data_IF_210600860077
#
_entry.id   IF_210600860077
#
_cell.length_a   1.000
_cell.length_b   1.000
_cell.length_c   1.000
_cell.angle_alpha   90.00
_cell.angle_beta   90.00
_cell.angle_gamma   90.00
#
_symmetry.space_group_name_H-M   'P 1'
#
loop_
_entity.id
_entity.type
_entity.pdbx_description
1 polymer ?
#
# COMPACT_ATOMS: atom_id res chain seq x y z
N UNK A 1 -6.61 -7.49 7.14
CA UNK A 1 -8.08 -7.88 7.32
C UNK A 1 -9.02 -7.29 6.17
N UNK A 2 -9.80 -8.62 5.68
CA UNK A 2 -10.23 -8.31 4.31
C UNK A 2 -11.24 -7.85 4.32
N UNK A 3 -11.66 -6.71 3.59
CA UNK A 3 -13.19 -5.88 3.77
C UNK A 3 -13.99 -5.67 1.93
N UNK A 4 -14.79 -5.06 1.63
CA UNK A 4 -15.06 -4.78 0.24
C UNK A 4 -15.51 -3.23 0.42
N UNK A 5 -15.25 -2.46 0.16
CA UNK A 5 -15.93 -0.96 0.29
C UNK A 5 -16.26 -0.40 -1.11
N UNK A 6 -17.71 0.16 -1.29
CA UNK A 6 -18.17 0.60 -2.36
C UNK A 6 -17.41 1.81 -3.02
N UNK A 7 -17.55 1.92 -4.21
CA UNK A 7 -16.44 2.76 -5.33
C UNK A 7 -17.56 3.41 -6.53
N UNK A 8 -17.44 4.32 -6.63
CA UNK A 8 -19.07 5.11 -8.03
C UNK A 8 -17.55 5.45 -9.01
N UNK A 9 -17.84 4.76 -10.38
CA UNK A 9 -17.03 5.07 -11.46
C UNK A 9 -17.80 5.74 -12.65
N UNK A 10 -17.68 7.32 -12.72
CA UNK A 10 -18.02 7.78 -13.78
C UNK A 10 -17.23 7.88 -15.27
N UNK A 11 -17.42 7.96 -15.88
CA UNK A 11 -16.75 8.22 -17.34
C UNK A 11 -17.05 9.77 -17.61
N UNK A 12 -15.35 9.99 -18.26
CA UNK A 12 -14.59 10.95 -18.58
C UNK A 12 -14.38 11.41 -19.86
N UNK A 13 -14.11 12.73 -20.21
CA UNK A 13 -13.53 12.54 -21.43
C UNK A 13 -12.38 12.07 -21.74
N UNK A 14 -11.19 11.62 -21.16
CA UNK A 14 -10.46 10.91 -21.18
C UNK A 14 -10.37 9.45 -20.00
N UNK A 15 -11.29 8.99 -19.80
CA UNK A 15 -10.91 7.66 -18.56
C UNK A 15 -11.74 7.71 -17.80
N UNK A 16 -11.62 7.24 -16.71
CA UNK A 16 -12.71 7.41 -15.63
C UNK A 16 -12.51 7.84 -14.33
N UNK A 17 -13.52 8.72 -13.87
CA UNK A 17 -13.25 8.93 -12.30
C UNK A 17 -13.63 8.53 -11.18
N UNK A 18 -13.20 7.97 -10.47
CA UNK A 18 -13.59 7.52 -9.54
C UNK A 18 -13.73 7.68 -7.75
N UNK A 19 -14.79 7.58 -7.35
CA UNK A 19 -14.86 8.22 -6.03
C UNK A 19 -15.04 6.78 -5.18
N UNK A 20 -14.26 7.10 -3.55
CA UNK A 20 -14.89 6.23 -2.86
C UNK A 20 -15.24 6.66 -1.71
N UNK A 21 -16.49 7.11 -1.38
CA UNK A 21 -17.04 7.70 -0.25
C UNK A 21 -17.01 7.59 1.24
N UNK A 22 -16.83 6.03 1.64
CA UNK A 22 -16.21 5.67 2.64
C UNK A 22 -14.98 6.41 3.32
N UNK A 23 -14.26 6.66 2.58
CA UNK A 23 -12.50 7.32 2.58
C UNK A 23 -12.38 8.86 2.20
N UNK A 24 -13.55 9.34 1.76
CA UNK A 24 -13.99 10.89 1.34
C UNK A 24 -12.43 11.02 0.04
N UNK A 25 -12.46 10.15 -0.28
CA UNK A 25 -11.13 10.29 -1.59
C UNK A 25 -11.88 9.57 -3.46
N UNK A 26 -10.68 10.43 -3.79
CA UNK A 26 -10.76 9.41 -5.36
C UNK A 26 -9.73 9.36 -5.91
N UNK A 27 -9.71 8.46 -7.04
CA UNK A 27 -8.60 8.15 -7.95
C UNK A 27 -9.48 8.26 -9.60
N UNK A 28 -8.75 8.07 -10.79
CA UNK A 28 -8.68 7.57 -11.47
C UNK A 28 -8.17 6.48 -12.54
N UNK A 29 -8.33 6.05 -13.57
CA UNK A 29 -8.18 4.92 -14.32
C UNK A 29 -8.75 5.01 -16.08
N UNK A 30 -7.78 3.89 -16.68
CA UNK A 30 -8.26 4.58 -18.23
C UNK A 30 -8.98 3.32 -18.79
N UNK A 31 -9.41 2.72 -17.73
CA UNK A 31 -10.56 1.37 -18.27
C UNK A 31 -10.98 0.96 -16.78
N UNK A 32 -12.49 0.18 -16.76
CA UNK A 32 -12.77 0.35 -15.86
C UNK A 32 -12.04 -1.33 -15.43
N UNK A 33 -11.56 -1.76 -15.60
CA UNK A 33 -10.60 -2.74 -14.85
C UNK A 33 -8.90 -1.70 -14.13
N UNK A 34 -8.89 -0.79 -14.77
CA UNK A 34 -7.76 -0.04 -14.26
C UNK A 34 -8.62 0.48 -13.06
N UNK A 35 -9.74 1.35 -12.90
CA UNK A 35 -10.02 1.79 -12.05
C UNK A 35 -10.72 1.03 -10.93
N UNK A 36 -10.67 -0.16 -10.72
CA UNK A 36 -10.97 -0.90 -9.83
C UNK A 36 -9.92 -1.31 -9.01
N UNK A 37 -8.29 -1.36 -10.15
CA UNK A 37 -7.17 -1.38 -9.56
C UNK A 37 -6.74 -0.07 -8.66
N UNK A 38 -6.73 1.00 -9.13
CA UNK A 38 -6.17 2.23 -8.55
C UNK A 38 -7.33 2.53 -7.26
N UNK A 39 -8.88 1.98 -7.25
CA UNK A 39 -9.65 2.47 -6.06
C UNK A 39 -8.88 1.44 -5.08
N UNK A 40 -8.59 0.10 -5.78
CA UNK A 40 -7.96 -0.85 -4.57
C UNK A 40 -6.39 -0.42 -3.74
N UNK A 41 -5.65 0.75 -4.76
CA UNK A 41 -4.69 0.67 -4.10
C UNK A 41 -4.48 1.93 -3.20
N UNK A 42 -5.83 2.92 -3.90
CA UNK A 42 -6.03 3.95 -3.02
C UNK A 42 -6.72 3.97 -1.78
N UNK A 43 -7.51 2.96 -1.33
CA UNK A 43 -7.80 2.62 -0.45
C UNK A 43 -6.96 2.01 0.27
N UNK A 44 -6.31 0.63 -0.10
CA UNK A 44 -5.12 0.38 0.40
C UNK A 44 -4.30 1.45 1.69
N UNK A 45 -3.61 2.60 0.87
CA UNK A 45 -2.62 3.24 0.90
C UNK A 45 -3.74 4.12 2.09
N UNK A 46 -4.43 4.61 1.97
CA UNK A 46 -5.49 5.55 2.48
C UNK A 46 -5.63 4.70 4.42
N UNK A 47 -6.23 3.51 4.34
CA UNK A 47 -6.49 2.83 5.10
C UNK A 47 -5.00 3.01 5.95
N UNK A 48 -3.60 2.40 5.33
CA UNK A 48 -2.70 2.73 6.01
C UNK A 48 -2.03 3.70 6.64
N UNK A 49 -2.62 4.46 6.16
CA UNK A 49 -1.99 6.24 6.54
C UNK A 49 -3.11 6.28 7.93
N UNK A 50 -4.36 5.69 7.89
CA UNK A 50 -5.25 6.23 8.67
C UNK A 50 -4.77 5.10 10.11
N UNK A 51 -4.40 3.95 10.14
CA UNK A 51 -4.11 2.79 11.06
C UNK A 51 -2.39 3.53 11.80
N UNK A 52 -1.38 4.13 10.34
CA UNK A 52 -0.50 4.89 11.38
C UNK A 52 -0.83 6.07 12.38
N UNK A 53 -1.81 6.71 11.85
CA UNK A 53 -2.33 7.92 12.25
C UNK A 53 -3.25 7.26 13.92
N UNK A 54 -3.45 6.09 13.91
CA UNK A 54 -4.23 5.50 14.98
C UNK A 54 -6.00 5.68 14.66
N UNK A 55 -6.50 5.97 13.88
CA UNK A 55 -7.50 6.74 13.81
C UNK A 55 -8.28 5.42 12.69
N UNK A 56 -9.71 5.07 12.93
CA UNK A 56 -9.92 3.42 12.79
C UNK A 56 -10.47 3.98 11.18
N UNK A 57 -10.22 2.72 11.14
CA UNK A 57 -10.66 2.08 9.57
C UNK A 57 -12.49 3.10 9.37
N UNK A 58 -13.21 3.43 8.43
CA UNK A 58 -14.34 3.78 8.11
C UNK A 58 -15.11 2.05 7.67
N UNK A 59 -16.36 2.37 8.17
CA UNK A 59 -16.50 0.95 7.53
C UNK A 59 -16.94 0.86 6.58
N UNK A 60 -17.51 -0.18 5.21
CA UNK A 60 -18.06 -0.34 4.36
C UNK A 60 -19.59 0.45 4.25
N UNK A 61 -20.20 1.56 3.50
CA UNK A 61 -21.73 2.15 3.31
C UNK A 61 -21.65 2.62 4.76
N UNK A 62 -20.81 3.08 5.40
CA UNK A 62 -20.66 4.57 6.14
C UNK A 62 -21.58 5.64 5.75
N UNK A 63 -20.98 6.28 4.61
CA UNK A 63 -21.22 7.26 3.87
C UNK A 63 -22.54 6.82 2.55
N UNK A 64 -23.29 7.44 2.74
CA UNK A 64 -24.73 7.25 1.83
C UNK A 64 -24.12 7.59 0.01
N UNK A 65 -23.80 6.60 -0.51
CA UNK A 65 -23.52 6.46 -2.05
C UNK A 65 -24.61 7.35 -3.07
N UNK A 66 -24.60 8.13 -3.84
CA UNK A 66 -25.39 8.95 -4.45
C UNK A 66 -24.64 8.62 -6.37
N UNK A 67 -24.96 7.93 -6.48
CA UNK A 67 -25.33 7.69 -8.39
C UNK A 67 -25.52 8.51 -8.86
N UNK A 68 -24.79 9.09 -10.15
CA UNK A 68 -25.66 9.38 -11.46
C UNK A 68 -25.85 8.04 -12.27
N UNK A 69 -27.29 8.82 -12.85
CA UNK A 69 -27.73 7.83 -14.19
C UNK A 69 -26.93 6.96 -14.71
N UNK A 70 -25.46 7.13 -15.05
CA UNK A 70 -24.50 6.69 -16.01
C UNK A 70 -23.52 5.47 -15.28
N UNK A 71 -23.40 6.39 -13.75
CA UNK A 71 -22.12 5.56 -13.09
C UNK A 71 -22.12 4.06 -12.43
N UNK A 72 -21.50 3.42 -12.74
CA UNK A 72 -21.08 1.94 -11.90
C UNK A 72 -20.71 2.32 -11.34
N UNK A 73 -21.53 1.84 -9.85
CA UNK A 73 -21.76 1.66 -8.11
C UNK A 73 -20.86 -0.04 -8.29
N UNK A 74 -20.07 -0.35 -8.36
CA UNK A 74 -19.20 -1.86 -7.76
C UNK A 74 -18.63 -1.58 -5.98
N UNK A 75 -18.40 -2.91 -5.65
CA UNK A 75 -17.43 -3.41 -4.60
C UNK A 75 -16.05 -3.63 -5.18
N UNK A 76 -15.10 -3.55 -4.33
CA UNK A 76 -13.71 -3.48 -4.35
C UNK A 76 -13.22 -3.96 -2.95
N UNK A 77 -12.72 -5.00 -3.36
CA UNK A 77 -12.03 -6.07 -1.63
C UNK A 77 -10.21 -5.29 -1.51
N UNK A 78 -10.77 -4.92 -0.50
CA UNK A 78 -9.14 -4.90 0.66
C UNK A 78 -8.93 -5.69 1.23
N UNK A 79 -7.70 -6.24 1.23
CA UNK A 79 -6.87 -6.55 3.09
C UNK A 79 -5.59 -6.01 2.93
N UNK A 80 -6.31 -4.99 4.08
CA UNK A 80 -5.22 -4.08 4.60
C UNK A 80 -3.97 -4.87 5.42
N UNK A 81 -3.82 -5.93 5.75
CA UNK A 81 -2.47 -6.84 6.39
C UNK A 81 -1.98 -7.53 5.04
N UNK A 82 -2.13 -7.97 3.83
CA UNK A 82 -1.61 -8.17 2.65
C UNK A 82 -1.07 -6.88 1.98
N UNK A 83 -1.97 -5.53 1.86
CA UNK A 83 -1.15 -4.40 1.47
C UNK A 83 0.07 -3.75 2.21
N UNK A 84 -0.78 -3.72 3.77
CA UNK A 84 0.40 -3.52 4.64
C UNK A 84 2.08 -4.19 4.15
N UNK A 85 2.05 -5.35 4.35
CA UNK A 85 2.95 -6.33 4.15
C UNK A 85 3.73 -5.90 2.66
N UNK A 86 2.81 -5.80 2.21
CA UNK A 86 3.52 -5.46 0.39
C UNK A 86 4.13 -4.11 0.67
N UNK A 87 3.37 -3.31 1.26
CA UNK A 87 3.95 -1.70 1.66
C UNK A 87 5.63 -1.74 2.34
N UNK A 88 5.29 -2.56 3.70
CA UNK A 88 6.58 -2.58 4.67
C UNK A 88 7.98 -3.51 3.78
N UNK A 89 7.36 -3.80 3.10
CA UNK A 89 8.62 -5.24 2.13
C UNK A 89 9.14 -4.65 1.23
N UNK A 90 9.18 -3.04 1.07
CA UNK A 90 9.75 -2.60 0.30
C UNK A 90 11.35 -2.42 1.39
N UNK A 91 12.54 -2.69 0.03
CA UNK A 91 13.93 -2.67 0.23
C UNK A 91 14.16 -1.20 0.46
N UNK A 92 14.44 -0.97 1.67
CA UNK A 92 14.99 0.98 1.92
C UNK A 92 16.47 1.15 1.50
N UNK A 93 16.84 1.95 1.29
CA UNK A 93 18.76 1.59 0.93
C UNK A 93 19.31 2.56 2.18
N UNK A 94 20.08 1.99 2.98
CA UNK A 94 21.19 2.67 3.95
C UNK A 94 22.03 2.96 4.23
N UNK A 95 23.00 4.11 3.87
CA UNK A 95 24.22 4.31 3.85
C UNK A 95 24.83 4.09 5.67
N UNK A 96 26.04 3.27 5.41
CA UNK A 96 26.83 3.11 6.36
C UNK A 96 28.00 3.51 6.56
N UNK A 97 29.24 3.44 7.40
CA UNK A 97 30.38 3.54 7.23
C UNK A 97 30.89 2.40 8.34
N UNK A 98 31.97 1.97 7.98
CA UNK A 98 32.33 0.59 8.12
C UNK A 98 34.28 0.73 8.33
N UNK A 99 35.09 0.28 9.30
CA UNK A 99 36.46 0.31 8.86
C UNK A 99 36.93 -0.34 7.50
N UNK A 100 38.16 0.81 6.53
CA UNK A 100 38.74 0.03 5.66
C UNK A 100 38.92 -1.56 5.43
N UNK A 101 39.69 -1.79 6.33
CA UNK A 101 40.24 -3.44 6.85
C UNK A 101 38.65 -4.49 6.48
N UNK A 102 37.92 -4.12 7.24
CA UNK A 102 36.79 -4.81 7.35
C UNK A 102 36.25 -5.13 5.82
N UNK A 103 35.63 -4.06 5.27
CA UNK A 103 35.24 -3.80 3.85
C UNK A 103 36.21 -4.84 3.00
N UNK A 104 37.76 -4.82 3.01
CA UNK A 104 38.47 -6.00 2.12
C UNK A 104 37.95 -6.90 2.33
N UNK A 105 37.95 -7.20 3.54
CA UNK A 105 37.85 -8.77 4.18
C UNK A 105 36.81 -9.73 3.70
N UNK A 106 35.47 -8.40 3.43
CA UNK A 106 33.95 -8.56 3.08
C UNK A 106 33.96 -8.92 2.39
N UNK A 107 34.59 -7.87 1.21
CA UNK A 107 34.37 -8.30 -0.17
C UNK A 107 35.03 -9.13 -0.59
N UNK A 108 36.27 -9.43 -0.23
CA UNK A 108 37.22 -11.27 -1.09
C UNK A 108 36.37 -12.10 -0.30
N UNK A 109 35.92 -12.23 0.58
CA UNK A 109 35.21 -13.55 1.16
C UNK A 109 33.43 -13.00 0.60
N UNK A 110 32.94 -12.47 -0.63
CA UNK A 110 31.96 -12.32 -1.51
C UNK A 110 30.72 -11.56 -0.06
N UNK A 111 30.72 -11.29 0.73
CA UNK A 111 29.57 -10.90 2.03
C UNK A 111 28.60 -10.32 0.91
N UNK A 112 27.25 -10.36 1.76
CA UNK A 112 26.24 -9.26 0.96
C UNK A 112 26.29 -8.51 2.00
N UNK A 113 26.30 -7.74 2.49
CA UNK A 113 26.25 -6.82 3.44
C UNK A 113 24.97 -6.22 3.60
N UNK A 114 23.96 -6.38 2.25
CA UNK A 114 22.72 -5.85 3.17
C UNK A 114 22.29 -7.51 3.80
N UNK A 115 22.37 -8.30 3.47
CA UNK A 115 22.05 -9.54 4.30
C UNK A 115 22.90 -9.28 5.63
N UNK A 116 23.60 -9.39 5.64
CA UNK A 116 24.55 -9.35 6.82
C UNK A 116 23.81 -8.18 8.01
N UNK A 117 23.67 -6.81 7.43
CA UNK A 117 22.80 -5.84 7.98
C UNK A 117 21.66 -6.34 8.61
N UNK A 118 20.61 -6.79 7.84
CA UNK A 118 19.41 -6.95 8.00
C UNK A 118 19.27 -8.76 9.37
N UNK A 119 20.29 -9.34 8.63
CA UNK A 119 20.38 -10.89 9.82
C UNK A 119 20.72 -10.23 11.24
N UNK A 120 21.55 -9.44 11.44
CA UNK A 120 21.99 -8.47 12.42
C UNK A 120 21.00 -8.02 13.03
N UNK A 121 20.19 -7.01 12.36
CA UNK A 121 19.17 -6.03 12.97
C UNK A 121 17.77 -6.75 13.52
N UNK A 122 17.82 -8.14 13.35
CA UNK A 122 16.81 -8.88 13.27
C UNK A 122 17.18 -9.68 14.81
N UNK A 123 18.57 -10.18 14.36
CA UNK A 123 18.91 -10.69 15.48
C UNK A 123 18.79 -9.73 17.06
N UNK A 124 18.99 -8.39 16.74
CA UNK A 124 18.97 -7.38 18.14
C UNK A 124 17.78 -7.44 18.48
N UNK A 125 16.79 -6.95 17.55
CA UNK A 125 15.24 -6.76 17.40
C UNK A 125 14.69 -7.83 18.05
N UNK A 126 15.07 -9.30 17.89
CA UNK A 126 13.87 -10.71 18.43
C UNK A 126 13.10 -10.29 17.66
N UNK A 127 13.31 -10.19 16.28
CA UNK A 127 12.25 -9.67 15.44
C UNK A 127 12.22 -10.72 13.90
N UNK A 128 11.38 -11.91 13.69
CA UNK A 128 11.89 -12.60 12.28
C UNK A 128 10.28 -11.85 11.61
N UNK A 129 10.78 -11.86 10.44
CA UNK A 129 9.66 -11.67 9.35
C UNK A 129 9.52 -13.14 8.94
#
# INVERSE_FOLDING_TARGET
MKEAYPIIIAEEKNGYYVSIPDFDIATQGNSIADSISMARDAIGLMGIDMEDDGKPLPKPYMVKIQPGDKDIVTLVDVDFTEYRKRVDNHAVKKNCTIPYWLNVEAEKAGINFSKVLQDALQAVLKASK
#
